data_IF_330537452447
#
_entry.id   IF_330537452447
#
_cell.length_a   1.000
_cell.length_b   1.000
_cell.length_c   1.000
_cell.angle_alpha   90.00
_cell.angle_beta   90.00
_cell.angle_gamma   90.00
#
_symmetry.space_group_name_H-M   'P 1'
#
loop_
_entity.id
_entity.type
_entity.pdbx_description
1 polymer ?
#
# COMPACT_ATOMS: atom_id res chain seq x y z
N UNK A 1 -56.90 -34.50 17.14
CA UNK A 1 -57.76 -35.18 18.21
C UNK A 1 -56.21 -35.46 19.08
N UNK A 2 -55.46 -36.06 18.41
CA UNK A 2 -54.22 -36.55 19.12
C UNK A 2 -53.60 -35.38 20.42
N UNK A 3 -53.60 -34.67 20.05
CA UNK A 3 -52.83 -32.99 20.58
C UNK A 3 -53.74 -32.89 21.74
N UNK A 4 -55.64 -32.59 21.22
CA UNK A 4 -56.47 -32.06 22.15
C UNK A 4 -56.94 -32.91 23.19
N UNK A 5 -56.64 -34.54 23.10
CA UNK A 5 -57.21 -35.72 23.56
C UNK A 5 -58.87 -35.91 23.45
N UNK A 6 -59.22 -34.92 22.39
CA UNK A 6 -60.50 -34.76 22.17
C UNK A 6 -61.11 -34.04 20.83
N UNK A 7 -62.01 -34.14 20.34
CA UNK A 7 -62.54 -33.86 18.64
C UNK A 7 -62.89 -32.35 19.21
N UNK A 8 -61.11 -31.58 18.57
CA UNK A 8 -60.87 -30.29 18.66
C UNK A 8 -62.56 -29.30 18.12
N UNK A 9 -62.84 -27.88 19.04
CA UNK A 9 -64.02 -27.44 18.71
C UNK A 9 -63.27 -26.78 17.44
N UNK A 10 -64.36 -25.69 16.53
CA UNK A 10 -63.71 -24.46 15.86
C UNK A 10 -62.76 -23.47 15.91
N UNK A 11 -62.73 -23.09 17.11
CA UNK A 11 -62.09 -22.23 17.91
C UNK A 11 -60.58 -22.92 18.20
N UNK A 12 -60.54 -23.81 18.57
CA UNK A 12 -59.29 -24.65 19.36
C UNK A 12 -58.73 -25.22 17.53
N UNK A 13 -59.36 -25.67 16.75
CA UNK A 13 -58.70 -26.28 15.24
C UNK A 13 -58.06 -24.81 14.85
N UNK A 14 -58.67 -23.40 14.85
CA UNK A 14 -58.31 -22.16 14.32
C UNK A 14 -56.86 -21.75 15.16
N UNK A 15 -57.55 -21.97 16.31
CA UNK A 15 -55.97 -21.56 17.14
C UNK A 15 -54.99 -22.11 16.79
N UNK A 16 -55.09 -23.78 16.67
CA UNK A 16 -53.65 -24.65 15.85
C UNK A 16 -53.62 -24.36 14.48
N UNK A 17 -54.40 -24.28 13.57
CA UNK A 17 -53.84 -23.75 12.41
C UNK A 17 -53.54 -22.23 12.64
N UNK A 18 -53.33 -21.29 12.97
CA UNK A 18 -53.01 -20.05 13.50
C UNK A 18 -51.46 -20.39 13.73
N UNK A 19 -51.15 -21.02 14.63
CA UNK A 19 -50.30 -21.64 15.62
C UNK A 19 -48.93 -22.41 14.59
N UNK A 20 -49.45 -23.42 13.53
CA UNK A 20 -48.68 -24.49 12.82
C UNK A 20 -48.15 -23.20 11.67
N UNK A 21 -49.33 -22.40 10.87
CA UNK A 21 -49.27 -21.61 10.04
C UNK A 21 -47.79 -20.24 10.28
N UNK A 22 -48.20 -19.63 11.82
CA UNK A 22 -46.84 -19.33 12.43
C UNK A 22 -45.33 -19.24 12.68
N UNK A 23 -45.30 -21.33 12.53
CA UNK A 23 -44.08 -21.59 12.75
C UNK A 23 -43.60 -22.42 11.54
N UNK A 24 -43.67 -21.46 10.19
CA UNK A 24 -42.51 -22.42 9.35
C UNK A 24 -41.65 -23.42 9.49
N UNK A 25 -41.25 -23.12 10.10
CA UNK A 25 -39.32 -23.57 10.41
C UNK A 25 -39.81 -24.92 11.31
N UNK A 26 -40.81 -25.32 12.25
CA UNK A 26 -40.92 -26.88 12.65
C UNK A 26 -42.29 -27.50 11.55
N UNK A 27 -43.21 -26.52 10.97
CA UNK A 27 -44.29 -27.67 10.28
C UNK A 27 -44.27 -26.83 8.16
N UNK A 28 -44.45 -27.90 8.08
CA UNK A 28 -44.48 -27.14 6.16
C UNK A 28 -45.97 -27.84 6.00
N UNK A 29 -46.23 -26.94 4.55
CA UNK A 29 -47.56 -26.39 4.93
C UNK A 29 -47.98 -27.42 3.52
N UNK A 30 -48.54 -28.34 3.49
CA UNK A 30 -48.92 -29.45 2.16
C UNK A 30 -49.86 -29.30 1.65
N UNK A 31 -51.06 -28.20 1.53
CA UNK A 31 -52.16 -27.67 1.29
C UNK A 31 -53.18 -28.62 1.86
N UNK A 32 -54.69 -27.36 1.46
CA UNK A 32 -55.56 -28.04 1.81
C UNK A 32 -55.78 -28.33 3.97
N UNK A 33 -55.28 -27.48 4.27
CA UNK A 33 -54.97 -27.23 5.60
C UNK A 33 -54.15 -28.30 6.57
N UNK A 34 -53.56 -29.41 5.57
CA UNK A 34 -52.77 -29.99 6.26
C UNK A 34 -51.22 -29.43 6.89
N UNK A 35 -50.63 -30.39 7.84
CA UNK A 35 -49.42 -29.70 8.04
C UNK A 35 -48.84 -30.98 8.44
N UNK A 36 -47.17 -30.65 7.96
CA UNK A 36 -46.11 -31.80 8.48
C UNK A 36 -45.20 -31.24 9.25
N UNK A 37 -44.55 -32.12 10.41
CA UNK A 37 -43.29 -31.66 11.15
C UNK A 37 -42.07 -31.65 9.89
N UNK A 38 -41.43 -30.57 9.97
CA UNK A 38 -40.03 -30.42 9.51
C UNK A 38 -39.31 -31.67 10.00
N UNK A 39 -38.41 -32.48 8.82
CA UNK A 39 -37.60 -33.48 9.23
C UNK A 39 -36.57 -33.05 10.42
N UNK A 40 -36.08 -33.87 11.25
CA UNK A 40 -35.34 -33.69 11.87
C UNK A 40 -34.04 -32.52 11.82
N UNK A 41 -33.21 -33.32 10.84
CA UNK A 41 -32.23 -32.38 10.48
C UNK A 41 -32.44 -31.12 9.56
N UNK A 42 -33.41 -30.98 9.09
CA UNK A 42 -34.07 -29.69 8.58
C UNK A 42 -33.95 -28.64 9.80
N UNK A 43 -34.57 -28.90 11.01
CA UNK A 43 -35.05 -28.36 12.03
C UNK A 43 -33.79 -27.98 12.93
N UNK A 44 -32.79 -28.95 13.32
CA UNK A 44 -31.68 -29.10 13.63
C UNK A 44 -30.70 -27.95 13.04
N UNK A 45 -30.43 -27.95 11.38
CA UNK A 45 -30.29 -26.66 10.65
C UNK A 45 -31.05 -25.40 11.03
N UNK A 46 -31.94 -25.36 10.70
CA UNK A 46 -32.36 -24.12 10.95
C UNK A 46 -32.46 -23.20 11.87
N UNK A 47 -32.41 -24.30 13.62
CA UNK A 47 -32.11 -24.00 15.13
C UNK A 47 -30.62 -23.21 15.32
N UNK A 48 -29.70 -24.08 14.13
CA UNK A 48 -28.01 -23.82 13.84
C UNK A 48 -27.91 -21.98 13.35
N UNK A 49 -28.68 -21.91 12.83
CA UNK A 49 -28.93 -21.03 11.87
C UNK A 49 -29.26 -19.66 12.90
N UNK A 50 -30.31 -19.96 13.84
CA UNK A 50 -30.78 -18.95 14.20
C UNK A 50 -29.94 -18.48 15.08
N UNK A 51 -29.31 -19.79 16.12
CA UNK A 51 -28.35 -19.36 16.71
C UNK A 51 -27.12 -18.73 16.46
N UNK A 52 -26.67 -18.80 15.16
CA UNK A 52 -25.39 -18.77 14.64
C UNK A 52 -25.67 -17.56 14.13
N UNK A 53 -26.76 -16.70 13.51
CA UNK A 53 -27.28 -15.10 13.69
C UNK A 53 -27.49 -14.37 15.23
N UNK A 54 -28.22 -15.25 16.09
CA UNK A 54 -28.43 -14.33 17.35
C UNK A 54 -27.05 -14.05 17.70
N UNK A 55 -25.88 -14.88 17.92
CA UNK A 55 -24.02 -14.78 18.31
C UNK A 55 -23.05 -13.39 17.68
N UNK A 56 -23.79 -13.49 15.92
CA UNK A 56 -23.43 -12.36 15.14
C UNK A 56 -23.92 -11.69 15.23
N UNK A 57 -25.10 -11.25 15.46
CA UNK A 57 -26.07 -9.84 16.04
C UNK A 57 -25.06 -9.48 17.44
N UNK A 58 -25.30 -10.13 18.23
CA UNK A 58 -24.64 -9.83 19.72
C UNK A 58 -23.37 -9.59 19.46
N UNK A 59 -22.07 -10.36 18.74
CA UNK A 59 -21.16 -9.81 18.41
C UNK A 59 -21.08 -8.77 17.83
N UNK A 60 -21.46 -8.37 16.79
CA UNK A 60 -21.74 -6.95 16.24
C UNK A 60 -22.46 -6.14 17.57
N UNK A 61 -23.12 -5.77 17.94
CA UNK A 61 -23.40 -5.17 18.99
C UNK A 61 -22.27 -4.82 19.91
N UNK A 62 -22.08 -5.83 20.34
CA UNK A 62 -20.69 -5.46 21.18
C UNK A 62 -19.51 -4.77 20.82
N UNK A 63 -18.84 -5.34 19.27
CA UNK A 63 -18.19 -4.10 18.98
C UNK A 63 -18.68 -2.54 18.71
N UNK A 64 -19.62 -2.74 18.24
CA UNK A 64 -20.36 -1.26 18.19
C UNK A 64 -20.21 -0.42 19.73
N UNK A 65 -20.59 -1.34 20.61
CA UNK A 65 -20.62 -0.03 22.28
C UNK A 65 -19.33 -0.43 22.13
N UNK A 66 -18.14 -1.03 22.00
CA UNK A 66 -16.85 -0.45 22.10
C UNK A 66 -16.32 0.48 21.98
N UNK A 67 -16.78 0.70 20.28
CA UNK A 67 -16.51 1.89 19.51
C UNK A 67 -17.02 2.61 20.20
N UNK A 68 -18.04 2.98 20.29
CA UNK A 68 -18.75 4.42 20.83
C UNK A 68 -17.85 4.82 22.21
N UNK A 69 -17.40 3.86 22.96
CA UNK A 69 -17.39 4.20 24.02
C UNK A 69 -15.63 4.42 23.88
N UNK A 70 -15.35 4.52 23.07
CA UNK A 70 -13.95 4.80 22.76
C UNK A 70 -12.77 3.55 22.49
N UNK A 71 -13.22 2.40 22.93
CA UNK A 71 -12.48 1.65 22.78
C UNK A 71 -12.58 0.03 21.80
N UNK A 72 -10.89 0.42 21.24
CA UNK A 72 -10.99 -0.26 20.24
C UNK A 72 -10.41 -1.89 19.90
N UNK A 73 -11.80 -3.06 19.41
CA UNK A 73 -11.98 -4.13 19.26
C UNK A 73 -10.77 -4.82 19.41
N UNK A 74 -10.32 -5.85 20.08
CA UNK A 74 -9.10 -6.79 19.31
C UNK A 74 -9.27 -6.96 18.11
N UNK A 75 -10.37 -7.61 17.82
CA UNK A 75 -10.97 -8.45 16.45
C UNK A 75 -10.43 -6.95 15.02
N UNK A 76 -10.79 -6.09 15.48
CA UNK A 76 -10.57 -5.17 14.62
C UNK A 76 -9.37 -4.24 14.69
N UNK A 77 -8.55 -4.67 15.49
CA UNK A 77 -7.19 -3.73 15.98
C UNK A 77 -6.00 -4.25 14.79
N UNK A 78 -6.12 -5.98 14.17
CA UNK A 78 -5.79 -6.71 13.38
C UNK A 78 -5.70 -6.24 12.48
N UNK A 79 -7.32 -6.03 11.75
CA UNK A 79 -7.57 -5.72 10.41
C UNK A 79 -7.70 -4.26 10.16
N UNK A 80 -7.31 -3.33 11.03
CA UNK A 80 -7.75 -1.75 11.26
C UNK A 80 -7.01 -1.46 9.44
N UNK A 81 -6.18 -1.41 9.14
CA UNK A 81 -6.02 -1.34 7.88
C UNK A 81 -6.79 -1.89 6.24
N UNK A 82 -7.40 -2.75 6.76
CA UNK A 82 -8.09 -3.78 5.80
C UNK A 82 -9.43 -2.96 5.97
N UNK A 83 -10.06 -2.63 6.84
CA UNK A 83 -11.40 -1.90 7.37
C UNK A 83 -11.52 -0.49 7.02
N UNK A 84 -10.49 0.25 6.92
CA UNK A 84 -10.02 1.50 6.15
C UNK A 84 -9.85 1.65 5.16
N UNK A 85 -9.11 0.87 4.53
CA UNK A 85 -8.15 1.09 2.90
C UNK A 85 -9.15 0.34 2.19
N UNK A 86 -9.71 -1.23 2.52
CA UNK A 86 -10.41 -2.20 1.20
C UNK A 86 -11.18 -3.08 2.13
N UNK A 87 -12.41 -2.66 2.67
CA UNK A 87 -13.18 -3.22 3.60
C UNK A 87 -14.36 -4.34 2.61
N UNK A 88 -14.28 -5.46 3.12
CA UNK A 88 -15.09 -6.53 2.39
C UNK A 88 -16.71 -5.97 3.09
N UNK A 89 -17.53 -5.96 2.21
CA UNK A 89 -18.56 -5.19 2.89
C UNK A 89 -19.92 -6.29 3.48
N UNK A 90 -19.19 -8.27 3.12
CA UNK A 90 -19.76 -8.86 3.17
C UNK A 90 -19.53 -9.39 4.55
N UNK A 91 -18.31 -8.76 5.50
CA UNK A 91 -17.74 -9.44 7.11
C UNK A 91 -18.75 -8.93 7.93
N UNK A 92 -18.99 -9.44 9.05
CA UNK A 92 -19.34 -8.61 10.33
C UNK A 92 -18.56 -7.32 10.71
N UNK A 93 -17.30 -7.43 10.55
CA UNK A 93 -16.44 -6.47 11.01
C UNK A 93 -17.14 -5.19 10.22
N UNK A 94 -17.34 -4.86 9.13
CA UNK A 94 -17.12 -4.14 8.29
C UNK A 94 -18.63 -3.44 8.96
N UNK A 95 -19.68 -4.59 8.57
CA UNK A 95 -21.45 -4.34 9.54
C UNK A 95 -21.32 -3.31 10.44
N UNK A 96 -20.45 -3.85 11.51
CA UNK A 96 -20.02 -3.16 12.38
C UNK A 96 -19.39 -1.48 12.72
N UNK A 97 -18.85 -1.76 11.58
CA UNK A 97 -18.30 -0.45 11.58
C UNK A 97 -19.13 0.85 10.73
N UNK A 98 -19.82 -0.07 9.72
CA UNK A 98 -21.01 1.10 9.71
C UNK A 98 -22.29 1.34 10.56
N UNK A 99 -22.30 0.49 10.93
CA UNK A 99 -23.28 0.79 12.24
C UNK A 99 -23.08 1.80 13.17
N UNK A 100 -21.97 1.57 13.65
CA UNK A 100 -21.19 3.09 14.50
C UNK A 100 -21.50 4.18 13.81
N UNK A 101 -20.54 3.93 12.48
CA UNK A 101 -20.83 5.24 12.18
C UNK A 101 -22.05 5.57 11.59
N UNK A 102 -23.22 5.45 11.87
CA UNK A 102 -24.11 5.69 10.98
C UNK A 102 -25.04 6.16 12.54
N UNK A 103 -24.59 5.15 13.69
CA UNK A 103 -25.24 5.46 15.16
C UNK A 103 -24.52 6.89 16.16
N UNK A 104 -23.16 6.95 15.53
CA UNK A 104 -22.22 7.83 15.99
C UNK A 104 -22.28 9.47 15.20
N UNK A 105 -23.16 9.27 13.76
CA UNK A 105 -22.47 10.43 12.75
C UNK A 105 -21.50 10.99 12.89
N UNK A 106 -20.14 10.24 12.96
CA UNK A 106 -18.57 10.06 13.17
C UNK A 106 -18.33 9.56 11.74
N UNK A 107 -17.44 10.36 10.84
CA UNK A 107 -16.21 9.01 10.40
C UNK A 107 -15.72 7.93 10.94
N UNK A 108 -15.26 6.78 10.01
CA UNK A 108 -14.75 5.51 10.83
C UNK A 108 -13.13 5.98 10.91
N UNK A 109 -12.67 6.59 10.17
CA UNK A 109 -10.86 6.90 10.77
C UNK A 109 -11.09 8.06 11.92
N UNK A 110 -11.94 9.16 12.07
CA UNK A 110 -12.38 9.72 13.60
C UNK A 110 -12.45 8.79 14.26
N UNK A 111 -13.46 7.25 14.58
CA UNK A 111 -13.94 6.45 15.36
C UNK A 111 -12.77 6.00 15.82
N UNK A 112 -12.01 5.61 14.89
CA UNK A 112 -10.63 4.49 15.30
C UNK A 112 -9.74 5.22 15.94
N UNK A 113 -9.44 6.44 15.48
CA UNK A 113 -8.62 7.66 16.16
C UNK A 113 -9.06 7.58 17.79
N UNK A 114 -10.19 7.81 18.11
CA UNK A 114 -10.57 7.85 18.97
C UNK A 114 -10.76 6.79 20.16
N UNK A 115 -10.82 5.45 19.46
CA UNK A 115 -10.46 4.13 20.31
C UNK A 115 -9.07 3.41 20.23
N UNK A 116 -7.93 4.74 20.06
CA UNK A 116 -6.72 4.27 20.07
C UNK A 116 -6.32 3.29 18.92
N UNK A 117 -6.84 3.52 17.70
CA UNK A 117 -6.35 2.67 16.51
C UNK A 117 -4.44 3.00 16.37
N UNK A 118 -4.65 4.37 16.84
CA UNK A 118 -2.94 4.93 16.42
C UNK A 118 -2.56 4.94 17.91
N UNK A 119 -1.24 4.70 17.87
CA UNK A 119 -0.48 5.29 19.05
C UNK A 119 -0.71 6.68 19.61
N UNK A 120 -0.53 7.58 18.72
CA UNK A 120 -0.53 9.10 18.86
C UNK A 120 -1.28 9.96 17.90
N UNK A 121 -1.94 11.34 18.58
CA UNK A 121 -3.13 11.95 17.91
C UNK A 121 -2.28 12.62 16.76
N UNK A 122 -1.29 13.38 16.81
CA UNK A 122 -0.48 14.17 15.80
C UNK A 122 -0.34 12.86 14.56
N UNK A 123 -0.41 11.89 14.69
CA UNK A 123 0.35 11.00 13.81
C UNK A 123 -0.90 10.19 12.75
N UNK A 124 -1.95 10.01 13.59
CA UNK A 124 -3.27 9.64 13.23
C UNK A 124 -3.88 10.00 12.00
N UNK A 125 -3.98 11.68 11.60
CA UNK A 125 -4.78 11.89 10.43
C UNK A 125 -3.26 11.80 9.00
N UNK A 126 -2.15 11.96 9.43
CA UNK A 126 -1.05 11.45 8.54
C UNK A 126 -0.98 10.27 7.50
N UNK A 127 -0.84 9.11 8.86
CA UNK A 127 -0.93 7.81 8.59
C UNK A 127 -1.96 7.16 7.78
N UNK A 128 -3.66 7.85 8.65
CA UNK A 128 -4.85 7.41 7.37
C UNK A 128 -4.63 7.79 6.15
N UNK A 129 -4.04 9.20 6.36
CA UNK A 129 -4.31 9.55 4.36
C UNK A 129 -3.21 8.68 3.72
N UNK A 130 -2.15 8.79 4.29
CA UNK A 130 -0.57 7.40 3.91
C UNK A 130 -1.19 6.55 3.62
N UNK A 131 -1.73 5.69 4.45
CA UNK A 131 -2.82 4.33 4.32
C UNK A 131 -3.96 4.12 3.23
N UNK A 132 -4.25 5.32 3.29
CA UNK A 132 -5.60 5.18 2.12
C UNK A 132 -4.56 5.69 0.66
N UNK A 133 -3.92 6.59 1.07
CA UNK A 133 -2.96 6.55 -0.45
C UNK A 133 -2.09 5.03 -1.09
N UNK A 134 -1.87 4.75 -0.45
CA UNK A 134 -1.11 3.50 -0.08
C UNK A 134 -1.84 2.21 -0.81
N UNK A 135 -3.24 2.30 -0.41
CA UNK A 135 -4.13 0.92 -0.85
C UNK A 135 -4.89 1.82 -2.41
N UNK A 136 -4.90 3.19 -2.67
CA UNK A 136 -5.51 3.42 -3.95
C UNK A 136 -4.45 3.14 -5.13
N UNK A 137 -3.28 3.34 -4.82
CA UNK A 137 -2.14 3.67 -6.00
C UNK A 137 -0.91 2.91 -6.05
N UNK A 138 -0.60 2.01 -4.42
CA UNK A 138 0.09 0.60 -4.40
C UNK A 138 -0.01 -0.10 -3.80
N UNK A 139 -1.62 -0.67 -4.59
CA UNK A 139 -2.25 -1.96 -3.40
C UNK A 139 -1.17 -3.29 -2.83
N UNK A 140 0.20 -3.07 -3.40
CA UNK A 140 0.79 -4.28 -3.02
C UNK A 140 2.13 -3.62 -2.18
N UNK A 141 1.61 -2.42 -1.36
CA UNK A 141 1.98 -1.57 -0.13
C UNK A 141 3.16 -1.32 -0.81
N UNK A 142 4.12 -0.89 -0.05
CA UNK A 142 5.29 0.15 0.34
C UNK A 142 7.04 -0.61 0.43
N UNK A 143 6.57 -1.83 1.26
CA UNK A 143 8.12 -2.79 0.99
C UNK A 143 7.42 -3.94 0.76
N UNK A 144 8.21 -4.16 -0.36
CA UNK A 144 7.51 -5.82 -1.03
C UNK A 144 8.76 -6.69 -0.71
N UNK A 145 8.28 -7.75 0.24
CA UNK A 145 9.48 -8.51 0.43
C UNK A 145 10.10 -9.45 -0.82
N UNK A 146 11.20 -9.55 -0.92
CA UNK A 146 11.35 -10.87 -1.55
C UNK A 146 12.06 -10.21 -3.15
N UNK A 147 11.94 -9.11 -3.28
CA UNK A 147 12.24 -8.55 -4.35
C UNK A 147 13.45 -8.40 -4.89
N UNK A 148 14.86 -8.58 -4.39
CA UNK A 148 15.65 -8.61 -4.06
C UNK A 148 16.13 -9.84 -5.03
N UNK A 149 15.44 -10.94 -4.58
CA UNK A 149 15.90 -12.14 -5.19
C UNK A 149 15.58 -12.14 -6.96
N UNK A 150 15.25 -11.00 -7.47
CA UNK A 150 14.82 -10.73 -8.80
C UNK A 150 16.59 -9.69 -9.50
N UNK A 151 17.22 -9.29 -8.45
CA UNK A 151 18.40 -8.60 -9.11
C UNK A 151 19.26 -9.11 -9.67
N UNK A 152 19.79 -8.91 -11.15
CA UNK A 152 20.68 -9.82 -11.71
C UNK A 152 21.97 -9.73 -11.39
N UNK A 153 22.44 -10.52 -11.03
CA UNK A 153 24.20 -10.32 -10.59
C UNK A 153 24.89 -9.44 -11.13
N UNK A 154 25.84 -8.77 -10.67
CA UNK A 154 26.78 -7.74 -10.57
C UNK A 154 27.85 -8.19 -11.72
N UNK A 155 28.14 -9.37 -12.53
CA UNK A 155 28.82 -9.92 -13.08
C UNK A 155 29.05 -9.07 -14.49
N UNK A 156 27.33 -8.78 -15.22
CA UNK A 156 27.22 -7.93 -16.13
C UNK A 156 28.05 -6.76 -16.30
N UNK A 157 27.10 -6.13 -15.31
CA UNK A 157 27.74 -4.42 -14.86
C UNK A 157 29.22 -4.54 -14.45
N UNK A 158 30.01 -5.13 -14.25
CA UNK A 158 31.28 -5.51 -14.00
C UNK A 158 32.08 -5.46 -15.22
N UNK A 159 31.76 -6.14 -16.41
CA UNK A 159 32.25 -6.09 -17.58
C UNK A 159 31.88 -4.46 -18.30
N UNK A 160 31.06 -3.74 -17.60
CA UNK A 160 30.61 -2.71 -18.75
C UNK A 160 32.47 -1.63 -18.26
N UNK A 161 32.43 -1.09 -19.56
CA UNK A 161 33.71 0.09 -19.77
C UNK A 161 33.58 1.01 -18.11
N UNK A 162 34.59 1.51 -18.06
CA UNK A 162 35.26 2.33 -16.84
C UNK A 162 35.14 3.41 -17.31
N UNK A 163 34.73 4.66 -17.21
CA UNK A 163 34.64 6.31 -17.69
C UNK A 163 35.74 6.94 -16.63
N UNK A 164 36.78 7.40 -17.92
CA UNK A 164 37.89 8.01 -17.15
C UNK A 164 37.52 9.39 -16.72
N UNK A 165 36.32 9.49 -15.79
CA UNK A 165 36.41 10.76 -15.53
C UNK A 165 35.81 10.87 -13.83
N UNK A 166 35.62 11.58 -13.54
CA UNK A 166 35.06 11.21 -11.52
C UNK A 166 33.77 12.20 -11.77
N UNK A 167 32.79 11.71 -11.27
CA UNK A 167 31.50 12.68 -11.32
C UNK A 167 31.41 13.11 -9.73
N UNK A 168 30.19 13.89 -9.17
CA UNK A 168 30.00 14.87 -8.30
C UNK A 168 28.32 14.72 -8.65
N UNK A 169 27.48 14.49 -7.51
CA UNK A 169 26.30 14.98 -7.33
C UNK A 169 26.16 15.94 -6.58
N UNK A 170 24.75 16.72 -6.98
CA UNK A 170 24.17 18.09 -6.18
C UNK A 170 23.01 17.95 -5.71
N UNK A 171 22.90 17.31 -4.55
CA UNK A 171 21.34 16.99 -3.86
C UNK A 171 20.95 17.57 -2.50
N UNK A 172 20.03 17.50 -2.29
CA UNK A 172 19.23 17.83 -1.01
C UNK A 172 19.90 16.85 0.35
N UNK A 173 19.91 17.83 1.50
CA UNK A 173 20.21 16.82 2.75
C UNK A 173 19.64 15.64 2.92
N UNK A 174 18.49 15.59 2.56
CA UNK A 174 17.68 14.37 2.81
C UNK A 174 17.87 13.57 1.88
N UNK A 175 17.91 13.73 0.34
CA UNK A 175 18.16 12.74 -0.62
C UNK A 175 18.82 11.49 -0.51
N UNK A 176 17.94 10.10 -0.83
CA UNK A 176 18.68 9.26 -0.06
C UNK A 176 18.82 8.14 -1.68
N UNK A 177 18.03 8.61 -2.69
CA UNK A 177 18.30 8.38 -3.99
C UNK A 177 18.95 9.50 -5.06
N UNK A 178 19.96 8.56 -5.32
CA UNK A 178 20.85 10.31 -6.11
C UNK A 178 20.96 9.27 -7.45
N UNK A 179 20.10 10.11 -8.58
CA UNK A 179 19.68 9.58 -9.53
C UNK A 179 20.44 10.45 -10.93
N UNK A 180 21.05 11.03 -10.96
CA UNK A 180 21.98 12.29 -11.34
C UNK A 180 23.23 12.86 -10.96
N UNK A 181 24.34 12.73 -11.78
CA UNK A 181 25.70 13.05 -11.50
C UNK A 181 25.89 14.19 -12.26
N UNK A 182 27.43 14.55 -12.25
CA UNK A 182 28.03 15.22 -13.56
C UNK A 182 29.82 15.51 -13.11
N UNK A 183 30.20 15.33 -14.50
CA UNK A 183 31.82 15.21 -14.63
C UNK A 183 32.05 16.78 -15.36
N UNK A 184 33.13 17.41 -15.06
CA UNK A 184 33.90 18.19 -15.80
C UNK A 184 35.18 17.91 -16.52
N UNK A 185 35.90 17.63 -17.58
CA UNK A 185 36.98 17.26 -17.77
C UNK A 185 37.78 18.11 -19.09
N UNK A 186 38.69 18.51 -18.53
CA UNK A 186 39.65 19.85 -19.50
C UNK A 186 40.39 19.28 -20.67
N UNK A 187 40.12 19.05 -21.67
CA UNK A 187 40.49 17.80 -22.87
C UNK A 187 41.53 19.00 -23.40
N UNK A 188 41.84 20.34 -23.35
CA UNK A 188 42.90 20.96 -23.43
C UNK A 188 42.38 22.60 -23.41
N UNK A 189 43.23 23.84 -23.81
CA UNK A 189 43.00 24.84 -23.75
C UNK A 189 41.91 25.58 -24.04
N UNK A 190 41.24 24.96 -24.89
CA UNK A 190 39.92 25.77 -25.79
C UNK A 190 38.48 24.74 -25.81
N UNK A 191 38.79 23.15 -24.97
CA UNK A 191 37.80 22.40 -25.14
C UNK A 191 37.81 21.83 -23.60
N UNK A 192 36.39 22.04 -23.06
CA UNK A 192 35.82 21.15 -22.30
C UNK A 192 35.03 20.10 -22.27
N UNK A 193 34.84 18.92 -21.97
CA UNK A 193 33.93 17.67 -21.97
C UNK A 193 33.03 18.12 -20.55
N UNK A 194 31.65 18.18 -21.18
CA UNK A 194 31.00 17.63 -19.58
C UNK A 194 30.17 16.55 -19.70
N UNK A 195 30.39 16.18 -18.74
CA UNK A 195 29.37 14.67 -18.64
C UNK A 195 28.24 14.43 -17.18
N UNK A 196 27.19 14.18 -17.94
CA UNK A 196 26.22 14.08 -17.43
C UNK A 196 25.88 12.55 -17.24
N UNK A 197 25.50 11.95 -16.20
CA UNK A 197 25.25 10.66 -15.47
C UNK A 197 24.36 10.42 -15.15
N UNK A 198 23.35 9.58 -15.51
CA UNK A 198 22.09 9.38 -14.58
C UNK A 198 22.16 7.66 -14.14
N UNK A 199 22.00 7.30 -13.01
CA UNK A 199 21.93 5.82 -12.49
C UNK A 199 20.83 5.22 -13.18
N UNK A 200 21.19 4.10 -13.70
CA UNK A 200 21.04 2.88 -14.37
C UNK A 200 20.33 1.46 -14.08
N UNK A 201 19.28 1.58 -12.96
CA UNK A 201 18.68 0.65 -12.48
C UNK A 201 18.17 -0.26 -12.97
N UNK A 202 17.77 0.14 -14.35
CA UNK A 202 17.23 -1.15 -15.29
C UNK A 202 18.59 -1.79 -15.43
N UNK A 203 19.68 -2.07 -15.31
CA UNK A 203 20.92 -2.89 -15.52
C UNK A 203 20.82 -3.94 -14.12
N UNK A 204 19.96 -3.75 -13.17
CA UNK A 204 20.08 -4.84 -11.65
C UNK A 204 18.94 -6.21 -11.88
N UNK A 205 18.10 -5.71 -12.83
CA UNK A 205 16.92 -6.66 -13.29
C UNK A 205 16.39 -6.81 -14.28
N UNK A 206 15.91 -8.17 -14.52
CA UNK A 206 15.35 -8.92 -15.98
C UNK A 206 13.90 -8.24 -15.93
N UNK A 207 13.60 -8.16 -17.41
CA UNK A 207 12.42 -7.99 -18.02
C UNK A 207 11.77 -8.84 -17.32
N UNK A 208 10.27 -8.49 -17.24
CA UNK A 208 9.07 -9.52 -16.89
C UNK A 208 9.13 -10.06 -14.99
N UNK A 209 10.46 -8.99 -14.60
CA UNK A 209 10.78 -9.79 -13.02
C UNK A 209 9.73 -8.77 -11.87
N UNK A 210 10.00 -8.83 -11.07
CA UNK A 210 9.09 -8.81 -9.80
C UNK A 210 9.21 -7.06 -10.12
N UNK A 211 10.58 -6.71 -9.67
CA UNK A 211 10.85 -5.56 -9.55
C UNK A 211 10.66 -4.74 -10.65
N UNK A 212 10.25 -4.92 -12.01
CA UNK A 212 10.44 -4.75 -13.52
C UNK A 212 8.99 -4.21 -13.29
N UNK A 213 8.25 -5.38 -13.03
CA UNK A 213 6.84 -4.74 -13.04
C UNK A 213 5.92 -4.26 -11.55
N UNK A 214 6.80 -4.05 -10.64
CA UNK A 214 6.61 -2.97 -9.49
C UNK A 214 7.02 -1.70 -10.14
N UNK A 215 7.80 -1.88 -10.66
CA UNK A 215 8.63 -0.40 -11.36
C UNK A 215 7.59 0.55 -11.82
N UNK A 216 7.25 -0.09 -13.23
CA UNK A 216 5.53 -0.16 -14.14
C UNK A 216 4.32 0.20 -13.04
N UNK A 217 4.28 -0.36 -11.83
CA UNK A 217 3.15 0.45 -11.75
C UNK A 217 3.10 1.37 -10.71
N UNK A 218 4.71 1.62 -10.31
CA UNK A 218 4.83 2.77 -9.39
C UNK A 218 5.19 4.37 -10.55
N UNK A 219 5.55 3.88 -11.68
CA UNK A 219 6.11 4.89 -12.45
C UNK A 219 7.31 6.12 -12.26
N UNK A 220 7.35 6.53 -10.73
CA UNK A 220 8.16 7.65 -10.20
C UNK A 220 8.19 7.42 -8.64
N UNK A 221 8.99 8.16 -7.96
CA UNK A 221 9.26 8.36 -6.93
C UNK A 221 7.51 9.58 -6.05
N UNK A 222 7.03 8.91 -5.35
CA UNK A 222 5.75 9.97 -5.13
C UNK A 222 5.97 10.62 -3.62
N UNK A 223 6.13 12.05 -3.69
CA UNK A 223 6.94 12.70 -2.48
C UNK A 223 5.60 13.40 -2.14
N UNK A 224 5.19 13.53 -0.89
CA UNK A 224 3.87 13.77 0.35
C UNK A 224 4.64 14.65 1.39
N UNK A 225 3.70 15.76 2.03
CA UNK A 225 4.30 16.12 2.91
C UNK A 225 4.84 15.28 4.24
N UNK A 226 6.13 15.29 4.82
CA UNK A 226 6.81 14.35 6.05
C UNK A 226 6.90 13.06 5.33
N UNK A 227 6.50 12.68 4.13
CA UNK A 227 7.20 11.28 3.92
C UNK A 227 7.41 11.42 1.66
N UNK A 228 8.14 10.17 1.23
CA UNK A 228 7.73 9.56 0.24
C UNK A 228 7.86 8.49 -0.06
N UNK A 229 7.18 7.73 -1.17
CA UNK A 229 7.25 6.40 -2.18
C UNK A 229 7.99 6.17 -3.26
N UNK A 230 9.25 6.06 -2.83
CA UNK A 230 10.45 5.30 -4.20
C UNK A 230 9.61 4.51 -5.50
N UNK A 231 9.85 4.76 -6.43
CA UNK A 231 9.35 3.96 -7.14
C UNK A 231 9.93 2.70 -7.46
N UNK A 232 11.56 2.36 -7.05
CA UNK A 232 12.04 1.28 -6.63
C UNK A 232 11.94 0.80 -4.98
N UNK A 233 11.76 -0.33 -4.06
CA UNK A 233 11.99 -0.90 -2.87
C UNK A 233 13.45 0.11 -2.30
N UNK A 234 13.47 0.03 -1.16
CA UNK A 234 14.73 1.02 -0.53
C UNK A 234 15.70 -0.40 -0.76
N UNK A 235 15.64 -1.12 -0.44
CA UNK A 235 16.86 -2.37 -0.74
C UNK A 235 17.18 -2.44 -2.47
N UNK A 236 16.77 -1.86 -3.03
CA UNK A 236 16.57 -2.26 -4.79
C UNK A 236 17.72 -0.48 -4.88
N UNK A 237 17.31 0.35 -4.27
CA UNK A 237 17.92 1.92 -4.19
C UNK A 237 19.27 1.72 -4.30
N UNK A 238 19.24 1.44 -2.69
CA UNK A 238 20.73 1.16 -2.64
C UNK A 238 21.69 0.39 -3.31
N UNK A 239 21.48 -0.47 -4.07
CA UNK A 239 22.32 -1.15 -5.09
C UNK A 239 22.02 0.00 -7.00
N UNK A 240 21.14 0.83 -6.97
CA UNK A 240 20.73 0.92 -8.03
C UNK A 240 21.33 2.72 -7.65
N UNK A 241 21.68 3.69 -6.88
CA UNK A 241 22.12 5.16 -6.68
C UNK A 241 23.41 5.09 -7.00
N UNK A 242 23.64 6.54 -7.25
CA UNK A 242 25.33 6.98 -7.62
C UNK A 242 25.58 7.30 -6.32
N UNK A 243 26.19 6.40 -5.40
CA UNK A 243 26.67 6.75 -4.30
C UNK A 243 28.34 6.92 -4.24
N UNK A 244 28.37 7.93 -3.46
CA UNK A 244 29.86 8.39 -3.18
C UNK A 244 30.76 6.96 -2.51
N UNK A 245 31.93 7.11 -3.55
CA UNK A 245 32.90 6.68 -2.92
C UNK A 245 32.92 5.04 -4.13
N UNK A 246 31.88 5.33 -4.66
CA UNK A 246 31.45 3.56 -5.65
C UNK A 246 31.72 4.20 -7.28
N UNK A 247 31.93 2.90 -7.87
CA UNK A 247 32.21 2.82 -9.24
C UNK A 247 30.60 2.29 -9.39
N UNK A 248 29.60 3.02 -9.80
CA UNK A 248 28.61 2.83 -10.26
C UNK A 248 28.10 2.58 -11.58
N UNK A 249 27.24 1.88 -12.11
CA UNK A 249 26.42 2.03 -13.47
C UNK A 249 25.97 3.28 -13.70
N UNK A 250 26.19 3.88 -14.93
CA UNK A 250 25.38 5.18 -15.41
C UNK A 250 25.15 4.86 -16.92
N UNK A 251 23.81 5.63 -17.38
CA UNK A 251 24.32 6.06 -18.74
C UNK A 251 24.53 7.37 -18.59
N UNK A 252 25.86 7.76 -19.83
CA UNK A 252 26.17 9.02 -19.60
C UNK A 252 26.04 9.49 -21.16
N UNK A 253 25.89 10.84 -21.17
CA UNK A 253 25.69 12.00 -21.89
C UNK A 253 26.93 12.74 -21.77
N UNK A 254 27.66 13.08 -22.45
CA UNK A 254 29.14 13.75 -22.39
C UNK A 254 29.02 15.03 -24.28
N UNK A 255 29.11 16.28 -23.45
CA UNK A 255 29.00 17.02 -25.03
C UNK A 255 30.17 17.67 -24.44
N UNK A 256 31.13 17.86 -25.54
CA UNK A 256 32.41 19.12 -25.54
C UNK A 256 31.88 20.17 -25.77
N UNK A 257 32.59 21.71 -25.71
CA UNK A 257 32.40 22.96 -25.77
C UNK A 257 33.62 23.43 -26.13
N UNK A 258 33.33 24.15 -26.89
CA UNK A 258 34.73 25.18 -26.52
C UNK A 258 34.47 26.40 -25.54
N UNK A 259 35.59 26.16 -25.02
CA UNK A 259 35.55 27.65 -24.40
C UNK A 259 35.62 28.77 -24.33
N UNK A 260 35.84 29.21 -25.93
CA UNK A 260 35.81 30.70 -26.13
C UNK A 260 34.57 31.10 -26.50
N UNK A 261 33.85 29.69 -27.61
CA UNK A 261 32.67 30.15 -27.75
C UNK A 261 31.30 30.04 -27.34
N UNK A 262 31.33 28.95 -26.46
CA UNK A 262 30.51 27.96 -24.98
C UNK A 262 29.56 27.16 -26.90
N UNK A 263 30.03 26.76 -27.52
CA UNK A 263 29.76 26.04 -29.07
C UNK A 263 29.60 24.51 -28.49
N UNK A 264 28.81 23.57 -28.65
CA UNK A 264 28.81 21.92 -28.76
C UNK A 264 29.36 21.68 -29.67
N UNK A 265 30.55 21.21 -30.01
CA UNK A 265 31.04 20.44 -31.08
C UNK A 265 31.05 19.36 -30.94
N UNK A 266 30.56 18.41 -29.68
CA UNK A 266 30.79 16.99 -30.20
C UNK A 266 29.53 16.71 -29.12
N UNK A 267 28.99 15.74 -29.16
CA UNK A 267 28.51 14.61 -28.31
C UNK A 267 28.40 13.02 -28.60
N UNK A 268 28.24 12.68 -27.28
CA UNK A 268 28.47 10.68 -27.47
C UNK A 268 27.25 10.21 -25.85
N UNK A 269 26.72 9.09 -26.31
CA UNK A 269 26.45 8.74 -24.94
C UNK A 269 27.24 7.17 -24.51
N UNK A 270 27.30 6.94 -23.30
CA UNK A 270 27.44 5.55 -23.09
C UNK A 270 26.94 5.03 -21.96
N UNK A 271 27.06 3.39 -22.01
CA UNK A 271 26.55 3.26 -20.57
C UNK A 271 28.09 2.42 -20.27
N UNK A 272 28.26 2.73 -18.48
CA UNK A 272 29.66 2.72 -18.51
C UNK A 272 29.48 2.43 -16.53
N UNK A 273 30.33 2.48 -16.29
CA UNK A 273 30.72 2.65 -14.79
C UNK A 273 31.62 4.09 -14.65
N UNK A 274 30.82 4.57 -13.81
CA UNK A 274 31.46 6.08 -12.94
C UNK A 274 31.75 5.56 -11.88
N UNK A 275 33.08 6.42 -11.62
CA UNK A 275 33.26 6.69 -10.48
C UNK A 275 32.60 8.31 -9.89
N UNK A 276 31.82 7.83 -8.83
CA UNK A 276 31.20 8.82 -7.94
C UNK A 276 32.11 9.25 -6.51
N UNK A 277 32.87 11.01 -7.09
CA UNK A 277 33.77 11.00 -6.21
C UNK A 277 32.88 11.60 -4.91
N UNK A 278 32.21 12.15 -5.14
CA UNK A 278 31.31 12.61 -3.84
C UNK A 278 29.88 13.20 -4.40
N UNK A 279 28.83 13.20 -3.20
CA UNK A 279 27.64 13.61 -3.09
C UNK A 279 27.35 14.81 -2.53
N UNK A 280 27.71 16.03 -3.46
CA UNK A 280 27.79 17.49 -2.80
C UNK A 280 26.25 17.75 -1.71
N UNK A 281 25.68 18.51 -0.86
CA UNK A 281 24.49 19.21 -0.38
C UNK A 281 24.46 20.14 -0.67
N UNK A 282 23.17 20.88 -0.88
CA UNK A 282 23.00 22.37 -1.81
C UNK A 282 23.56 23.03 -0.82
N UNK A 283 23.01 22.67 1.09
CA UNK A 283 23.51 23.83 2.07
C UNK A 283 25.15 23.80 2.18
N UNK A 284 26.00 23.23 1.81
CA UNK A 284 26.95 23.28 1.99
C UNK A 284 27.56 23.24 0.43
N UNK A 285 27.28 23.79 -0.56
CA UNK A 285 27.33 24.97 -1.67
C UNK A 285 27.10 26.14 -1.71
N UNK A 286 26.34 26.47 -0.48
CA UNK A 286 25.25 28.13 -0.73
C UNK A 286 26.57 29.17 0.18
N UNK A 287 27.68 28.60 0.28
CA UNK A 287 28.91 29.36 1.27
C UNK A 287 29.66 29.75 -0.19
N UNK A 288 29.87 29.16 -1.21
CA UNK A 288 30.73 29.14 -2.40
C UNK A 288 29.62 30.16 -3.63
N UNK A 289 28.14 30.04 -3.31
CA UNK A 289 27.84 30.88 -4.27
C UNK A 289 27.04 32.61 -3.78
N UNK A 290 28.22 33.05 -3.43
CA UNK A 290 27.80 34.70 -2.96
C UNK A 290 28.38 35.07 -3.63
N UNK A 291 27.39 36.80 -4.33
CA UNK A 291 27.52 37.75 -4.90
C UNK A 291 28.78 38.45 -5.07
N UNK A 292 29.89 37.84 -4.57
CA UNK A 292 30.89 38.51 -4.81
C UNK A 292 32.61 37.31 -5.27
N UNK A 293 31.63 36.02 -6.00
CA UNK A 293 33.00 34.65 -6.07
C UNK A 293 32.92 34.95 -7.62
#
# INVERSE_FOLDING_TARGET
QEYFGHKASPPEAAAAALKLHGAPMYFYKRGKGRYQAAPEENLKAALASIERKRRETEQMAGWVLQLKAGVMPEEMRSHRDTLLYNPDRNTLLVKACELAVAETHTSLPLLFFQAGAWPQKETAQHDYHVGKFLADYFPRGRDVKGVIDGLIGTEEIEKLPIANVRAVSIDDATTTEIDDAFSINHLDADRVEIGIHIAAPALYFSSDSVLEKLANDRLSTVYFPGDKITMLPGDAVVHATLAEGRLCPAVSYYATFSTQTFAIESTRSAIERVQIEKNLRIGDLEAYFNEDA
#
